data_IF_363544498520
#
_entry.id   IF_363544498520
#
_cell.length_a   1.000
_cell.length_b   1.000
_cell.length_c   1.000
_cell.angle_alpha   90.00
_cell.angle_beta   90.00
_cell.angle_gamma   90.00
#
_symmetry.space_group_name_H-M   'P 1'
#
loop_
_entity.id
_entity.type
_entity.pdbx_description
1 polymer ?
#
# COMPACT_ATOMS: atom_id res chain seq x y z
N UNK A 1 -9.11 19.77 -1.79
CA UNK A 1 -9.04 19.01 -2.48
C UNK A 1 -7.25 18.36 -2.89
N UNK A 2 -6.64 19.44 -3.98
CA UNK A 2 -5.39 18.86 -4.42
C UNK A 2 -4.04 18.85 -3.64
N UNK A 3 -4.48 20.11 -2.70
CA UNK A 3 -3.57 19.81 -1.52
C UNK A 3 -3.59 18.53 -0.14
N UNK A 4 -4.89 18.20 -0.19
CA UNK A 4 -4.91 17.27 0.90
C UNK A 4 -4.76 15.79 0.52
N UNK A 5 -5.46 16.00 -0.80
CA UNK A 5 -5.07 14.39 -1.27
C UNK A 5 -3.38 14.33 -1.82
N UNK A 6 -2.96 15.23 -2.02
CA UNK A 6 -1.55 15.63 -1.82
C UNK A 6 -0.61 15.09 -0.36
N UNK A 7 -0.77 15.45 0.27
CA UNK A 7 -0.69 15.19 1.86
C UNK A 7 -0.66 14.21 2.34
N UNK A 8 -1.35 12.95 1.56
CA UNK A 8 -2.04 11.69 2.22
C UNK A 8 -0.80 10.89 1.00
N UNK A 9 -0.99 10.79 -0.40
CA UNK A 9 -0.08 10.10 -1.08
C UNK A 9 0.95 10.80 -1.24
N UNK A 10 1.52 11.67 -1.28
CA UNK A 10 2.53 12.38 -1.73
C UNK A 10 3.40 13.27 -1.06
N UNK A 11 3.78 12.91 0.19
CA UNK A 11 4.20 14.23 1.28
C UNK A 11 5.83 14.51 0.50
N UNK A 12 6.39 14.24 0.05
CA UNK A 12 7.98 14.59 -0.35
C UNK A 12 7.52 15.94 -1.44
N UNK A 13 6.94 16.14 -2.34
CA UNK A 13 7.16 16.50 -3.59
C UNK A 13 6.09 18.21 -2.88
N UNK A 14 6.62 19.12 -3.20
CA UNK A 14 6.63 20.48 -3.16
C UNK A 14 5.03 21.39 -4.58
N UNK A 15 5.00 19.97 -5.35
CA UNK A 15 4.50 20.32 -6.54
C UNK A 15 3.30 19.05 -6.65
N UNK A 16 2.22 19.28 -6.44
CA UNK A 16 1.43 18.17 -6.64
C UNK A 16 0.54 18.37 -7.65
N UNK A 17 0.90 17.83 -9.45
CA UNK A 17 0.28 17.90 -10.16
C UNK A 17 -0.95 17.25 -10.04
N UNK A 18 -2.57 18.00 -10.14
CA UNK A 18 -3.54 16.92 -9.71
C UNK A 18 -3.98 16.65 -10.67
N UNK A 19 -3.50 15.67 -11.85
CA UNK A 19 -3.89 14.81 -12.88
C UNK A 19 -2.61 13.68 -12.28
N UNK A 20 -1.86 13.92 -11.99
CA UNK A 20 -0.62 12.92 -11.19
C UNK A 20 -0.67 11.78 -9.99
N UNK A 21 -2.57 12.88 -8.98
CA UNK A 21 -2.98 11.86 -8.26
C UNK A 21 -3.50 10.65 -8.69
N UNK A 22 -3.69 10.24 -9.74
CA UNK A 22 -4.29 9.02 -10.22
C UNK A 22 -5.44 8.33 -9.24
N UNK A 23 -5.12 7.33 -8.67
CA UNK A 23 -6.54 6.85 -8.23
C UNK A 23 -6.52 7.26 -6.49
N UNK A 24 -5.69 8.26 -5.63
CA UNK A 24 -5.73 8.67 -4.87
C UNK A 24 -7.26 9.99 -4.83
N UNK A 25 -7.14 10.25 -5.92
CA UNK A 25 -8.34 11.17 -6.22
C UNK A 25 -9.88 10.17 -5.89
N UNK A 26 -9.95 9.42 -6.83
CA UNK A 26 -10.81 8.33 -6.33
C UNK A 26 -11.54 7.87 -5.06
N UNK A 27 -10.14 7.71 -4.22
CA UNK A 27 -10.31 6.58 -2.86
C UNK A 27 -10.99 8.37 -2.37
N UNK A 28 -10.18 9.53 -2.51
CA UNK A 28 -10.83 10.44 -1.66
C UNK A 28 -12.15 10.93 -1.33
N UNK A 29 -13.12 10.33 -2.75
CA UNK A 29 -14.15 10.47 -3.14
C UNK A 29 -15.21 9.63 -2.38
N UNK A 30 -14.53 8.34 -2.17
CA UNK A 30 -15.38 7.26 -1.27
C UNK A 30 -15.75 7.59 -0.09
N UNK A 31 -17.16 7.50 0.29
CA UNK A 31 -17.18 7.38 1.58
C UNK A 31 -16.24 6.10 2.53
N UNK A 32 -16.03 6.54 3.93
CA UNK A 32 -15.35 5.74 5.15
C UNK A 32 -16.34 4.78 4.96
N UNK A 33 -17.25 4.40 5.05
CA UNK A 33 -17.72 2.98 5.27
C UNK A 33 -17.83 2.03 4.17
N UNK A 34 -17.45 2.80 3.20
CA UNK A 34 -17.07 1.73 1.44
C UNK A 34 -15.31 1.28 1.97
N UNK A 35 -14.82 2.43 2.42
CA UNK A 35 -13.24 2.08 2.67
C UNK A 35 -13.43 0.58 3.35
N UNK A 36 -13.94 1.11 4.66
CA UNK A 36 -14.00 0.05 5.56
C UNK A 36 -14.35 -1.73 5.15
N UNK A 37 -15.79 -1.14 4.43
CA UNK A 37 -15.83 -2.90 3.84
C UNK A 37 -14.75 -3.08 3.11
N UNK A 38 -13.84 -2.61 2.39
CA UNK A 38 -13.38 -3.17 1.49
C UNK A 38 -12.15 -3.54 1.59
N UNK A 39 -11.25 -2.82 3.10
CA UNK A 39 -10.36 -3.42 4.14
C UNK A 39 -10.39 -4.65 4.31
N UNK A 40 -11.47 -4.77 4.71
CA UNK A 40 -12.20 -5.85 5.70
C UNK A 40 -12.47 -7.04 5.04
N UNK A 41 -13.30 -7.01 3.65
CA UNK A 41 -13.22 -8.15 2.60
C UNK A 41 -11.47 -8.32 2.31
N UNK A 42 -10.63 -7.50 1.09
CA UNK A 42 -9.51 -7.43 1.24
C UNK A 42 -8.38 -8.69 1.98
N UNK A 43 -8.47 -7.79 3.49
CA UNK A 43 -7.25 -8.10 4.33
C UNK A 43 -7.90 -9.41 5.34
N UNK A 44 -9.38 -9.55 5.17
CA UNK A 44 -10.42 -10.56 5.85
C UNK A 44 -10.01 -10.36 7.49
N UNK A 45 -10.00 -8.89 7.52
CA UNK A 45 -10.51 -8.43 8.64
C UNK A 45 -9.04 -7.65 9.74
N UNK A 46 -8.10 -8.41 8.70
CA UNK A 46 -6.54 -7.69 9.02
C UNK A 46 -6.38 -6.12 8.71
N UNK A 47 -5.61 -5.56 9.64
CA UNK A 47 -5.53 -3.82 9.13
C UNK A 47 -3.74 -3.70 8.94
N UNK A 48 -3.62 -2.52 8.63
CA UNK A 48 -2.14 -2.41 8.42
C UNK A 48 -0.79 -2.34 9.56
N UNK A 49 -1.45 -1.97 10.60
CA UNK A 49 -0.75 -2.20 11.76
C UNK A 49 -0.75 -3.63 12.34
N UNK A 50 -1.12 -4.33 11.81
CA UNK A 50 -0.84 -5.69 11.61
C UNK A 50 0.59 -6.35 11.07
N UNK A 51 0.71 -5.36 10.16
CA UNK A 51 2.03 -5.75 9.33
C UNK A 51 3.31 -4.99 9.78
N UNK A 52 4.51 -5.69 10.28
CA UNK A 52 5.75 -5.28 10.76
C UNK A 52 5.96 -4.43 9.89
N UNK A 53 7.25 -3.75 10.25
CA UNK A 53 7.83 -2.66 9.70
C UNK A 53 8.67 -3.29 8.60
N UNK A 54 9.37 -4.36 9.20
CA UNK A 54 9.91 -5.12 7.81
C UNK A 54 9.30 -5.58 6.84
N UNK A 55 8.17 -6.26 6.84
CA UNK A 55 7.17 -6.29 5.76
C UNK A 55 6.74 -5.41 5.16
N UNK A 56 6.25 -4.18 5.50
CA UNK A 56 5.93 -3.09 4.93
C UNK A 56 7.28 -2.58 4.46
N UNK A 57 8.35 -2.20 4.91
CA UNK A 57 9.53 -2.00 4.13
C UNK A 57 9.82 -2.95 2.98
N UNK A 58 9.60 -4.14 2.82
CA UNK A 58 9.88 -5.31 1.66
C UNK A 58 8.88 -4.55 0.61
N UNK A 59 7.26 -4.63 1.12
CA UNK A 59 6.93 -4.23 0.40
C UNK A 59 6.75 -3.00 -0.78
N UNK A 60 6.69 -2.21 0.13
CA UNK A 60 7.08 -0.99 -0.72
C UNK A 60 8.46 -0.74 -1.34
N UNK A 61 9.56 -1.50 -1.40
CA UNK A 61 10.76 -1.76 -1.66
C UNK A 61 10.34 -2.86 -3.05
N UNK A 62 9.69 -3.84 -3.21
CA UNK A 62 9.23 -4.23 -4.44
C UNK A 62 8.46 -3.90 -5.26
N UNK A 63 7.39 -2.63 -4.68
CA UNK A 63 6.82 -1.80 -5.68
C UNK A 63 7.55 -1.26 -6.50
N UNK A 64 8.72 -0.17 -5.85
CA UNK A 64 9.49 0.59 -6.22
C UNK A 64 10.64 0.11 -7.24
N UNK A 65 10.56 -1.28 -7.07
CA UNK A 65 10.87 -1.96 -7.91
C UNK A 65 10.67 -3.06 -9.19
N UNK A 66 9.26 -2.50 -9.34
CA UNK A 66 8.05 -2.88 -10.47
C UNK A 66 8.16 -4.16 -10.03
N UNK A 67 7.94 -4.92 -8.85
CA UNK A 67 7.60 -5.85 -8.79
C UNK A 67 9.29 -7.21 -8.84
N UNK A 68 10.47 -6.33 -9.20
CA UNK A 68 11.21 -7.40 -9.38
C UNK A 68 12.37 -8.09 -8.30
N UNK A 69 12.08 -9.03 -8.33
CA UNK A 69 12.67 -9.93 -6.65
C UNK A 69 13.99 -9.49 -7.06
N UNK A 70 14.69 -9.63 -8.19
CA UNK A 70 16.40 -9.88 -8.13
C UNK A 70 16.60 -8.35 -7.61
N UNK A 71 16.27 -7.03 -7.76
CA UNK A 71 16.63 -6.01 -8.10
C UNK A 71 15.89 -5.42 -6.83
N UNK A 72 14.83 -5.66 -6.05
CA UNK A 72 14.30 -5.33 -4.36
C UNK A 72 15.10 -6.26 -3.53
N UNK A 73 16.01 -7.72 -4.34
CA UNK A 73 16.51 -8.20 -3.18
C UNK A 73 18.21 -7.84 -2.96
N UNK A 74 18.43 -6.85 -4.05
CA UNK A 74 19.80 -6.32 -4.35
C UNK A 74 19.44 -4.76 -3.19
N UNK A 75 18.27 -4.20 -3.46
CA UNK A 75 18.06 -3.19 -2.76
C UNK A 75 18.19 -2.81 -1.50
N UNK A 76 17.16 -4.16 -0.64
CA UNK A 76 17.36 -4.42 0.72
C UNK A 76 18.33 -5.52 1.20
N UNK A 77 19.62 -5.25 0.50
CA UNK A 77 20.72 -6.21 0.64
C UNK A 77 20.38 -7.54 1.48
N UNK A 78 19.28 -8.10 0.88
CA UNK A 78 18.95 -9.66 1.57
C UNK A 78 19.37 -10.76 0.02
N UNK A 79 19.55 -11.81 0.36
CA UNK A 79 19.23 -12.93 -1.19
C UNK A 79 17.68 -13.25 -1.23
N UNK A 80 17.86 -13.35 -2.32
CA UNK A 80 16.55 -13.87 -3.01
C UNK A 80 15.51 -14.17 -2.55
N UNK A 81 16.26 -15.84 -1.97
CA UNK A 81 15.08 -16.40 -1.50
C UNK A 81 14.73 -16.15 -0.09
N UNK A 82 15.34 -15.03 0.76
CA UNK A 82 14.54 -14.31 1.86
C UNK A 82 13.78 -13.37 1.73
N UNK A 83 13.83 -12.82 0.40
CA UNK A 83 12.93 -11.93 -0.35
C UNK A 83 11.67 -13.18 -0.64
N UNK A 84 11.45 -14.06 -1.04
CA UNK A 84 10.78 -14.98 -1.77
C UNK A 84 10.07 -15.56 -0.36
N UNK A 85 11.04 -15.88 0.95
CA UNK A 85 10.25 -15.74 1.87
C UNK A 85 9.59 -15.16 2.47
N UNK A 86 9.58 -14.18 2.51
CA UNK A 86 8.69 -12.75 3.20
C UNK A 86 7.59 -12.62 2.59
N UNK A 87 7.55 -12.70 0.80
CA UNK A 87 6.91 -12.92 0.20
C UNK A 87 5.73 -13.88 0.60
N UNK A 88 6.25 -14.86 0.58
CA UNK A 88 5.27 -16.27 1.21
C UNK A 88 4.62 -15.65 2.27
N UNK A 89 5.40 -15.64 3.17
CA UNK A 89 4.61 -15.07 4.85
C UNK A 89 3.86 -14.01 4.54
N UNK A 90 3.88 -12.97 3.90
CA UNK A 90 2.79 -12.17 3.47
C UNK A 90 1.71 -12.54 2.70
N UNK A 91 1.86 -13.35 1.61
CA UNK A 91 0.68 -14.02 0.76
C UNK A 91 -0.30 -15.63 2.61
N UNK A 92 0.27 -15.77 2.60
CA UNK A 92 0.15 -16.45 3.56
C UNK A 92 -1.12 -16.03 5.06
N UNK A 93 -0.63 -14.42 4.89
CA UNK A 93 -1.88 -13.77 5.75
C UNK A 93 -2.61 -12.80 5.42
N UNK A 94 -2.76 -12.67 3.59
CA UNK A 94 -3.52 -11.98 3.09
C UNK A 94 -4.07 -12.75 2.23
N UNK A 95 -3.76 -13.68 1.89
CA UNK A 95 -4.39 -14.14 0.30
C UNK A 95 -3.69 -14.13 -0.59
N UNK A 96 -2.77 -12.78 -0.64
CA UNK A 96 -2.82 -11.94 -2.13
C UNK A 96 -1.07 -12.24 -2.29
N UNK A 97 -0.39 -12.75 -3.68
CA UNK A 97 0.81 -13.02 -4.16
C UNK A 97 0.87 -11.87 -4.61
N UNK A 98 1.65 -10.77 -4.00
CA UNK A 98 2.68 -9.76 -4.82
C UNK A 98 3.30 -9.68 -5.81
N UNK A 99 3.73 -10.85 -6.43
CA UNK A 99 4.08 -11.56 -7.77
C UNK A 99 3.12 -11.77 -8.84
N UNK A 100 2.23 -11.77 -8.73
CA UNK A 100 1.30 -11.47 -9.55
C UNK A 100 0.33 -9.92 -9.28
N UNK A 101 0.66 -9.27 -10.48
CA UNK A 101 0.30 -7.88 -11.03
C UNK A 101 -1.52 -7.91 -10.08
N UNK A 102 -2.46 -8.50 -10.44
CA UNK A 102 -3.49 -8.09 -10.53
C UNK A 102 -3.75 -8.19 -8.50
N UNK A 103 -3.43 -9.11 -7.64
CA UNK A 103 -3.16 -8.89 -6.04
C UNK A 103 -2.18 -7.74 -6.01
N UNK A 104 -1.02 -7.68 -6.47
CA UNK A 104 -0.62 -6.54 -6.28
C UNK A 104 -1.24 -5.18 -6.13
N UNK A 105 -1.95 -5.22 -7.33
CA UNK A 105 -2.35 -3.73 -7.41
C UNK A 105 -3.88 -3.81 -6.48
N UNK A 106 -4.46 -4.69 -5.58
CA UNK A 106 -5.45 -4.75 -4.61
C UNK A 106 -4.52 -4.10 -3.61
N UNK A 107 -3.57 -5.37 -3.54
CA UNK A 107 -2.49 -4.69 -2.27
C UNK A 107 -2.14 -3.10 -2.19
N UNK A 108 -1.95 -2.64 -3.55
CA UNK A 108 -1.55 -1.20 -3.10
C UNK A 108 -2.19 -0.12 -3.10
N UNK A 109 -3.92 -0.90 -3.46
CA UNK A 109 -4.91 -0.09 -3.30
C UNK A 109 -5.65 0.16 -2.09
N UNK A 110 -5.20 -1.59 -1.34
CA UNK A 110 -5.61 -1.62 0.06
C UNK A 110 -4.96 -0.32 1.03
N UNK A 111 -3.08 -0.62 1.00
CA UNK A 111 -2.27 0.43 1.43
C UNK A 111 -2.80 1.82 1.52
N UNK A 112 -2.92 2.13 0.04
CA UNK A 112 -3.78 3.80 -0.14
C UNK A 112 -4.73 3.80 0.39
N UNK A 113 -5.87 3.10 0.53
CA UNK A 113 -7.58 3.38 1.18
C UNK A 113 -7.00 3.36 3.01
N UNK A 114 -6.24 2.63 3.57
CA UNK A 114 -5.80 2.52 5.03
C UNK A 114 -5.30 3.60 5.29
N UNK A 115 -4.28 4.31 4.46
CA UNK A 115 -3.88 6.00 4.99
C UNK A 115 -4.55 6.56 4.59
N UNK A 116 -5.40 6.79 3.66
CA UNK A 116 -6.63 7.77 3.43
C UNK A 116 -7.86 7.75 4.96
N UNK A 117 -8.03 6.50 5.47
CA UNK A 117 -8.55 6.08 6.06
C UNK A 117 -7.86 6.82 7.67
N UNK A 118 -6.96 6.94 7.97
CA UNK A 118 -6.26 7.25 9.18
C UNK A 118 -5.76 8.79 8.88
N UNK A 119 -5.59 9.20 8.08
CA UNK A 119 -5.87 10.57 7.60
C UNK A 119 -7.17 11.15 7.97
N UNK A 120 -8.05 11.00 7.20
CA UNK A 120 -9.52 11.32 7.48
C UNK A 120 -10.13 11.53 9.19
N UNK A 121 -9.58 10.25 9.81
CA UNK A 121 -9.78 10.15 11.12
C UNK A 121 -9.11 11.41 12.09
N UNK A 122 -7.88 10.83 11.27
CA UNK A 122 -6.93 12.60 12.56
C UNK A 122 -7.05 13.45 12.42
N UNK A 123 -8.30 14.09 11.27
CA UNK A 123 -9.04 15.49 10.63
C UNK A 123 -10.63 15.59 11.93
N UNK A 124 -10.85 14.59 12.09
CA UNK A 124 -11.97 14.40 12.76
C UNK A 124 -11.83 14.88 14.14
N UNK A 125 -10.36 15.25 14.64
CA UNK A 125 -10.55 15.84 16.24
C UNK A 125 -9.88 17.25 16.02
#
# INVERSE_FOLDING_TARGET
MALEVGKIFESDKNIINYEWLGIGRLIYQLPLPLCRMFIKEVLHGLTIDDFDDETLATVNKFFENNLNVSETSRQLYIHRNTLVYRLDKLQKMTGLDLRNFDDAIIFKITLMVSRYMIYMDKMSY
#
